data_IF_762790109881
#
_entry.id   IF_762790109881
#
_cell.length_a   1.000
_cell.length_b   1.000
_cell.length_c   1.000
_cell.angle_alpha   90.00
_cell.angle_beta   90.00
_cell.angle_gamma   90.00
#
_symmetry.space_group_name_H-M   'P 1'
#
loop_
_entity.id
_entity.type
_entity.pdbx_description
1 polymer ?
#
# COMPACT_ATOMS: atom_id res chain seq x y z
N UNK A 1 -0.73 32.16 1.60
CA UNK A 1 -0.69 31.73 2.35
C UNK A 1 -1.15 29.94 2.02
N UNK A 2 -2.73 29.85 1.96
CA UNK A 2 -3.08 28.28 1.21
C UNK A 2 -2.26 27.94 0.16
N UNK A 3 -1.80 28.72 -0.49
CA UNK A 3 -1.12 28.03 -1.76
C UNK A 3 0.50 27.03 -1.26
N UNK A 4 0.37 27.65 -0.06
CA UNK A 4 2.18 27.61 0.42
C UNK A 4 1.45 25.91 1.22
N UNK A 5 0.80 26.07 1.85
CA UNK A 5 0.52 24.52 2.88
C UNK A 5 -0.32 23.61 1.42
N UNK A 6 -1.00 23.62 0.94
CA UNK A 6 -1.24 22.39 -0.31
C UNK A 6 -0.27 22.03 -1.09
N UNK A 7 1.04 22.76 -1.57
CA UNK A 7 2.23 22.50 -1.93
C UNK A 7 2.90 21.75 -0.88
N UNK A 8 3.20 22.28 0.10
CA UNK A 8 4.16 21.18 1.73
C UNK A 8 3.16 19.77 1.69
N UNK A 9 1.81 20.22 1.38
CA UNK A 9 1.21 18.03 1.71
C UNK A 9 1.31 17.31 0.43
N UNK A 10 1.50 17.95 -0.86
CA UNK A 10 1.32 17.41 -1.90
C UNK A 10 3.06 16.64 -1.73
N UNK A 11 4.25 17.57 -1.08
CA UNK A 11 5.18 17.19 -1.36
C UNK A 11 5.22 16.19 -0.11
N UNK A 12 4.83 15.87 1.38
CA UNK A 12 4.95 14.89 2.07
C UNK A 12 4.46 13.57 1.82
N UNK A 13 3.11 14.04 1.11
CA UNK A 13 2.36 12.85 0.50
C UNK A 13 2.83 12.27 -0.22
N UNK A 14 3.74 12.29 -1.29
CA UNK A 14 4.90 12.07 -2.59
C UNK A 14 5.91 11.02 -1.75
N UNK A 15 6.55 11.80 -0.67
CA UNK A 15 7.09 11.17 0.14
C UNK A 15 7.05 10.27 0.98
N UNK A 16 5.32 10.25 1.83
CA UNK A 16 5.02 8.73 2.38
C UNK A 16 4.51 7.98 1.20
N UNK A 17 4.22 8.24 0.27
CA UNK A 17 4.47 7.15 -0.65
C UNK A 17 5.54 6.14 -1.13
N UNK A 18 6.55 7.46 -1.62
CA UNK A 18 8.15 6.58 -1.58
C UNK A 18 8.67 5.83 -0.37
N UNK A 19 8.46 5.93 0.83
CA UNK A 19 8.92 5.50 1.88
C UNK A 19 7.66 4.21 2.02
N UNK A 20 6.28 4.39 1.57
CA UNK A 20 5.53 3.40 1.40
C UNK A 20 5.95 1.97 0.23
N UNK A 21 6.38 2.50 -0.92
CA UNK A 21 6.33 1.92 -1.56
C UNK A 21 8.38 0.73 -1.68
N UNK A 22 8.75 1.21 -0.49
CA UNK A 22 10.64 1.07 -0.39
C UNK A 22 10.30 0.11 0.60
N UNK A 23 9.37 0.37 1.50
CA UNK A 23 9.23 -1.12 2.51
C UNK A 23 8.02 -2.33 2.27
N UNK A 24 7.41 -2.02 1.15
CA UNK A 24 6.30 -3.04 0.59
C UNK A 24 6.44 -3.94 -0.50
N UNK A 25 8.00 -3.90 -0.77
CA UNK A 25 7.92 -4.94 -2.02
C UNK A 25 7.92 -5.87 -2.91
N UNK A 26 7.68 -6.80 -1.49
CA UNK A 26 6.46 -7.73 -2.05
C UNK A 26 5.51 -8.13 -2.03
N UNK A 27 4.56 -7.06 -0.96
CA UNK A 27 3.15 -6.56 -1.28
C UNK A 27 2.86 -6.18 -2.98
N UNK A 28 3.84 -5.10 -3.51
CA UNK A 28 3.97 -4.94 -4.45
C UNK A 28 4.15 -6.26 -5.73
N UNK A 29 4.81 -6.49 -5.64
CA UNK A 29 5.27 -8.14 -6.48
C UNK A 29 3.75 -8.94 -6.40
N UNK A 30 3.00 -8.70 -5.21
CA UNK A 30 1.70 -9.71 -4.97
C UNK A 30 0.79 -9.14 -5.85
N UNK A 31 0.28 -7.91 -5.91
CA UNK A 31 -0.79 -7.19 -6.50
C UNK A 31 -0.15 -7.06 -7.57
N UNK A 32 1.06 -6.91 -8.79
CA UNK A 32 1.34 -7.08 -9.73
C UNK A 32 0.87 -8.25 -10.53
N UNK A 33 1.22 -9.43 -9.43
CA UNK A 33 0.40 -10.95 -10.33
C UNK A 33 -1.05 -10.89 -10.29
N UNK A 34 -1.82 -10.37 -9.07
CA UNK A 34 -2.96 -10.47 -8.99
C UNK A 34 -3.99 -9.85 -9.90
N UNK A 35 -3.33 -8.13 -10.62
CA UNK A 35 -3.80 -7.82 -11.64
C UNK A 35 -4.02 -8.50 -13.15
N UNK A 36 -3.19 -9.46 -13.38
CA UNK A 36 -3.58 -10.52 -14.13
C UNK A 36 -4.07 -11.38 -14.79
N UNK A 37 -5.11 -11.39 -13.30
CA UNK A 37 -6.21 -12.51 -13.34
C UNK A 37 -7.85 -11.51 -12.90
N UNK A 38 -7.63 -10.40 -11.88
CA UNK A 38 -8.45 -9.81 -11.64
C UNK A 38 -8.27 -8.56 -11.73
N UNK A 39 -9.34 -7.57 -12.16
CA UNK A 39 -9.68 -6.06 -12.92
C UNK A 39 -9.09 -5.45 -10.69
N UNK A 40 -8.15 -4.30 -11.21
CA UNK A 40 -7.20 -3.89 -10.35
C UNK A 40 -6.83 -5.19 -9.13
N UNK A 41 -6.41 -5.96 -9.73
CA UNK A 41 -5.99 -7.36 -8.60
C UNK A 41 -6.70 -7.18 -7.34
N UNK A 42 -8.39 -7.31 -7.09
CA UNK A 42 -8.83 -7.11 -6.19
C UNK A 42 -10.27 -8.02 -6.44
N UNK A 43 -10.76 -8.74 -5.52
CA UNK A 43 -12.11 -8.99 -5.43
C UNK A 43 -13.04 -8.52 -4.26
N UNK A 44 -12.51 -7.74 -3.70
CA UNK A 44 -13.34 -6.71 -2.63
C UNK A 44 -13.25 -5.28 -2.56
N UNK A 45 -14.06 -4.18 -3.13
CA UNK A 45 -13.62 -3.41 -3.68
C UNK A 45 -12.69 -2.31 -2.11
N UNK A 46 -13.42 -2.38 -0.92
CA UNK A 46 -12.92 -1.65 0.29
C UNK A 46 -11.37 -1.98 0.58
N UNK A 47 -10.56 -3.00 -0.06
CA UNK A 47 -9.31 -2.99 0.29
C UNK A 47 -8.32 -2.85 -0.77
N UNK A 48 -8.67 -2.38 -1.60
CA UNK A 48 -7.89 -1.39 -2.55
C UNK A 48 -7.44 -0.60 -2.04
N UNK A 49 -6.03 -0.03 -2.31
CA UNK A 49 -5.79 1.26 -1.34
C UNK A 49 -4.24 1.64 -2.57
N UNK A 50 -4.01 2.94 -2.86
CA UNK A 50 -2.89 3.12 -3.80
C UNK A 50 -1.78 3.85 -2.67
N UNK A 51 -0.73 3.38 -3.17
CA UNK A 51 -0.53 2.97 -4.82
C UNK A 51 -0.84 1.04 -5.08
N UNK A 52 -0.38 0.21 -3.84
CA UNK A 52 -1.22 -0.87 -3.67
C UNK A 52 -1.38 -1.41 -2.21
N UNK A 53 -2.16 -2.39 -2.37
CA UNK A 53 -2.57 -3.31 -0.96
C UNK A 53 -1.27 -3.63 -0.65
N UNK A 54 -1.52 -3.54 1.28
CA UNK A 54 -0.51 -4.44 1.84
C UNK A 54 -1.03 -5.79 1.83
N UNK A 55 -0.02 -7.27 1.56
CA UNK A 55 -0.60 -8.29 1.36
C UNK A 55 -0.04 -8.98 2.86
N UNK A 56 -1.21 -9.86 3.62
CA UNK A 56 -1.08 -9.94 4.99
C UNK A 56 -0.78 -11.54 4.60
N UNK A 57 0.43 -11.89 5.52
CA UNK A 57 0.69 -13.36 5.03
C UNK A 57 0.12 -14.23 6.60
N UNK A 58 -0.13 -13.47 7.60
CA UNK A 58 -0.59 -14.37 9.25
C UNK A 58 -1.09 -13.50 9.93
N UNK A 59 -1.90 -14.05 10.86
CA UNK A 59 -2.26 -13.21 12.13
C UNK A 59 -2.49 -13.84 13.38
N UNK A 60 -2.20 -13.56 14.53
CA UNK A 60 -2.22 -13.79 15.87
C UNK A 60 -2.87 -13.16 16.72
N UNK A 61 -4.17 -13.47 17.16
CA UNK A 61 -5.02 -12.92 18.38
C UNK A 61 -5.07 -11.08 17.44
N UNK A 62 -4.81 -10.04 18.03
CA UNK A 62 -4.85 -8.99 17.41
C UNK A 62 -3.81 -8.25 16.63
N UNK A 63 -2.50 -9.21 16.21
CA UNK A 63 -1.73 -8.80 15.40
C UNK A 63 -1.70 -9.67 14.11
N UNK A 64 -1.56 -8.89 13.13
CA UNK A 64 -1.30 -9.11 11.73
C UNK A 64 0.14 -9.06 11.16
N UNK A 65 0.77 -10.09 10.67
CA UNK A 65 2.06 -9.81 10.02
C UNK A 65 1.83 -9.56 7.99
N UNK A 66 2.49 -8.63 7.88
CA UNK A 66 2.70 -8.53 6.28
C UNK A 66 3.93 -9.65 5.36
N UNK A 67 3.08 -9.72 4.23
CA UNK A 67 4.51 -10.94 3.35
C UNK A 67 5.80 -9.95 3.55
N UNK A 68 5.75 -8.86 3.62
CA UNK A 68 7.07 -7.74 4.12
C UNK A 68 7.93 -8.39 5.28
N UNK A 69 7.05 -8.71 6.37
CA UNK A 69 7.59 -8.92 7.22
C UNK A 69 7.07 -7.78 8.77
N UNK A 70 6.65 -6.80 8.38
CA UNK A 70 6.16 -5.66 9.30
C UNK A 70 4.99 -6.39 10.19
N UNK A 71 4.74 -6.10 11.56
CA UNK A 71 3.57 -6.82 12.22
C UNK A 71 3.53 -5.25 13.11
#
# INVERSE_FOLDING_TARGET
MAQDSAHKLSLALSEAKALYVARNAKSQAIHEQATKSFPGGNTRTVLHTDPFPICMKSGRGYQLTSEDGNT
#
